data_IF_489862885498
#
_entry.id   IF_489862885498
#
_cell.length_a   1.000
_cell.length_b   1.000
_cell.length_c   1.000
_cell.angle_alpha   90.00
_cell.angle_beta   90.00
_cell.angle_gamma   90.00
#
_symmetry.space_group_name_H-M   'P 1'
#
loop_
_entity.id
_entity.type
_entity.pdbx_description
1 polymer ?
#
# COMPACT_ATOMS: atom_id res chain seq x y z
N UNK A 1 13.18 -16.19 -37.26
CA UNK A 1 12.08 -17.22 -36.68
C UNK A 1 11.65 -16.30 -35.60
N UNK A 2 10.50 -15.23 -35.95
CA UNK A 2 9.67 -14.60 -34.94
C UNK A 2 8.86 -15.68 -34.03
N UNK A 3 9.45 -15.70 -32.86
CA UNK A 3 8.99 -16.53 -31.96
C UNK A 3 7.74 -15.25 -31.29
N UNK A 4 6.97 -15.40 -31.47
CA UNK A 4 5.16 -15.89 -30.75
C UNK A 4 5.96 -15.70 -29.42
N UNK A 5 6.21 -14.24 -28.63
CA UNK A 5 6.33 -13.60 -27.09
C UNK A 5 4.76 -14.15 -26.77
N UNK A 6 4.48 -14.95 -26.17
CA UNK A 6 2.82 -15.60 -25.84
C UNK A 6 3.20 -14.81 -24.55
N UNK A 7 2.07 -13.56 -24.97
CA UNK A 7 2.01 -12.44 -23.75
C UNK A 7 1.28 -13.26 -22.06
N UNK A 8 2.60 -12.98 -21.27
CA UNK A 8 1.85 -13.69 -20.36
C UNK A 8 0.72 -12.80 -19.52
N UNK A 9 -0.22 -13.52 -18.88
CA UNK A 9 -1.67 -12.89 -18.31
C UNK A 9 -1.00 -11.87 -17.52
N UNK A 10 -1.76 -10.73 -17.62
CA UNK A 10 -1.86 -9.55 -16.28
C UNK A 10 -3.26 -9.49 -15.42
N UNK A 11 -3.05 -8.61 -14.30
CA UNK A 11 -3.79 -8.84 -13.34
C UNK A 11 -4.52 -10.07 -12.80
N UNK A 12 -3.93 -10.93 -12.75
CA UNK A 12 -3.93 -11.83 -12.36
C UNK A 12 -2.60 -12.86 -11.38
N UNK A 13 -2.83 -13.49 -10.44
CA UNK A 13 -1.14 -14.48 -10.23
C UNK A 13 -0.92 -15.54 -10.81
N UNK A 14 0.25 -15.71 -11.49
CA UNK A 14 0.60 -16.17 -12.16
C UNK A 14 1.87 -17.23 -11.46
N UNK A 15 2.32 -18.48 -11.84
CA UNK A 15 3.72 -19.17 -11.47
C UNK A 15 4.87 -18.57 -12.43
N UNK A 16 6.10 -18.23 -11.33
CA UNK A 16 6.52 -17.64 -12.10
C UNK A 16 8.30 -18.20 -11.58
N UNK A 17 9.52 -18.17 -11.86
CA UNK A 17 10.57 -18.51 -11.35
C UNK A 17 10.84 -16.36 -10.99
N UNK A 18 12.08 -16.58 -9.87
CA UNK A 18 12.39 -14.73 -9.76
C UNK A 18 12.67 -14.26 -11.28
N UNK A 19 13.70 -15.44 -12.00
CA UNK A 19 14.25 -14.72 -13.21
C UNK A 19 13.20 -14.61 -13.97
N UNK A 20 12.06 -15.18 -14.59
CA UNK A 20 10.92 -15.03 -15.08
C UNK A 20 10.22 -13.45 -15.23
N UNK A 21 10.00 -13.46 -13.55
CA UNK A 21 9.60 -12.26 -13.26
C UNK A 21 10.45 -11.20 -13.60
N UNK A 22 11.55 -10.90 -13.28
CA UNK A 22 12.55 -9.71 -13.13
C UNK A 22 12.53 -9.40 -14.90
N UNK A 23 12.81 -10.50 -15.40
CA UNK A 23 12.62 -10.49 -16.99
C UNK A 23 11.12 -9.52 -17.79
N UNK A 24 10.53 -9.80 -16.94
CA UNK A 24 9.10 -9.41 -17.22
C UNK A 24 8.69 -7.22 -16.53
N UNK A 25 9.08 -7.14 -14.98
CA UNK A 25 9.60 -5.90 -14.28
C UNK A 25 10.23 -5.10 -14.95
N UNK A 26 11.60 -5.70 -15.53
CA UNK A 26 12.12 -4.21 -16.17
C UNK A 26 12.20 -4.55 -17.59
N UNK A 27 11.12 -5.13 -18.08
CA UNK A 27 10.54 -4.81 -19.07
C UNK A 27 9.90 -3.87 -19.52
N UNK A 28 10.39 -2.90 -20.74
CA UNK A 28 9.96 -1.19 -20.93
C UNK A 28 8.62 -1.32 -21.49
N UNK A 29 8.21 -2.65 -22.03
CA UNK A 29 6.51 -2.64 -21.72
C UNK A 29 5.83 -2.48 -21.07
N UNK A 30 6.02 -3.41 -19.39
CA UNK A 30 5.63 -2.73 -18.37
C UNK A 30 6.14 -1.83 -17.28
N UNK A 31 6.60 -0.40 -17.81
CA UNK A 31 7.21 0.13 -16.97
C UNK A 31 6.60 0.98 -15.97
N UNK A 32 4.93 1.63 -16.35
CA UNK A 32 4.01 1.64 -15.80
C UNK A 32 2.96 0.95 -14.75
N UNK A 33 3.17 -0.71 -14.97
CA UNK A 33 2.72 -1.81 -14.03
C UNK A 33 3.19 -1.73 -13.19
N UNK A 34 2.57 -1.91 -11.99
CA UNK A 34 2.53 -2.45 -10.71
C UNK A 34 3.27 -4.12 -10.69
N UNK A 35 4.24 -4.46 -10.25
CA UNK A 35 4.98 -5.67 -10.44
C UNK A 35 4.66 -6.34 -8.74
N UNK A 36 4.46 -7.47 -8.68
CA UNK A 36 4.72 -7.87 -7.28
C UNK A 36 4.60 -9.58 -7.33
N UNK A 37 5.87 -10.18 -6.46
CA UNK A 37 6.51 -11.43 -6.65
C UNK A 37 6.30 -11.93 -5.07
N UNK A 38 5.81 -13.21 -4.90
CA UNK A 38 6.32 -14.10 -3.88
C UNK A 38 5.68 -15.06 -3.93
N UNK A 39 6.61 -16.21 -3.38
CA UNK A 39 7.10 -17.44 -3.31
C UNK A 39 6.60 -18.54 -4.71
N UNK A 40 7.59 -17.70 -5.89
CA UNK A 40 7.06 -18.51 -6.99
C UNK A 40 6.24 -18.13 -8.02
N UNK A 41 5.31 -17.09 -7.72
CA UNK A 41 4.20 -16.72 -8.13
C UNK A 41 4.89 -15.12 -8.45
N UNK A 42 3.94 -14.37 -9.54
CA UNK A 42 3.98 -12.88 -9.55
C UNK A 42 2.68 -12.29 -10.51
N UNK A 43 2.70 -11.17 -9.92
CA UNK A 43 1.30 -10.42 -10.44
C UNK A 43 1.76 -9.18 -11.15
N UNK A 44 1.41 -9.15 -12.58
CA UNK A 44 1.76 -7.59 -13.34
C UNK A 44 -0.04 -7.10 -13.44
N UNK A 45 0.12 -6.18 -12.79
CA UNK A 45 -0.99 -5.02 -12.34
C UNK A 45 -0.96 -4.25 -13.51
N UNK A 46 -1.79 -3.93 -14.88
CA UNK A 46 -1.93 -2.87 -15.71
C UNK A 46 -2.87 -2.24 -15.63
N UNK A 47 -4.07 -2.35 -14.97
CA UNK A 47 -5.33 -1.81 -14.33
C UNK A 47 -5.54 0.01 -14.64
N UNK A 48 -5.94 0.69 -15.60
CA UNK A 48 -6.14 2.04 -14.96
C UNK A 48 -7.15 2.22 -14.13
N UNK A 49 -6.45 3.33 -12.87
CA UNK A 49 -7.34 4.13 -11.83
C UNK A 49 -8.13 5.40 -12.52
N UNK A 50 -9.62 4.51 -11.41
CA UNK A 50 -10.16 5.68 -11.40
C UNK A 50 -10.42 6.46 -10.89
N UNK A 51 -11.31 7.55 -10.46
CA UNK A 51 -11.44 8.57 -9.80
C UNK A 51 -11.92 7.97 -8.66
N UNK A 52 -12.28 7.71 -8.29
CA UNK A 52 -12.84 7.38 -6.60
C UNK A 52 -11.64 6.86 -6.29
N UNK A 53 -11.03 5.94 -6.82
CA UNK A 53 -10.13 4.95 -6.59
C UNK A 53 -8.80 6.09 -6.14
N UNK A 54 -8.77 6.96 -7.06
CA UNK A 54 -7.62 8.22 -6.84
C UNK A 54 -7.99 9.24 -6.00
N UNK A 55 -9.23 9.35 -5.51
CA UNK A 55 -9.53 10.18 -4.22
C UNK A 55 -9.18 9.37 -3.12
N UNK A 56 -9.70 8.47 -3.29
CA UNK A 56 -9.73 7.93 -2.00
C UNK A 56 -7.88 7.54 -1.19
N UNK A 57 -7.10 7.17 -2.32
CA UNK A 57 -5.57 7.34 -2.09
C UNK A 57 -5.34 8.45 -1.60
N UNK A 58 -5.65 9.71 -2.36
CA UNK A 58 -5.41 11.37 -1.71
C UNK A 58 -5.78 11.86 -0.59
N UNK A 59 -7.33 11.30 -0.21
CA UNK A 59 -7.52 11.29 1.78
C UNK A 59 -7.18 10.72 2.53
N UNK A 60 -7.01 9.14 1.87
CA UNK A 60 -5.78 8.38 3.28
C UNK A 60 -4.50 8.91 3.36
N UNK A 61 -3.35 9.60 2.12
CA UNK A 61 -2.15 10.13 2.26
C UNK A 61 -2.48 11.71 3.16
N UNK A 62 -3.85 12.58 3.05
CA UNK A 62 -3.72 13.63 3.14
C UNK A 62 -3.95 13.58 5.04
N UNK A 63 -5.12 12.58 5.26
CA UNK A 63 -5.99 12.30 6.74
C UNK A 63 -4.49 11.93 7.66
N UNK A 64 -3.61 10.63 7.33
CA UNK A 64 -2.46 10.21 7.93
C UNK A 64 -1.55 11.54 8.34
N UNK A 65 -1.18 12.06 7.19
CA UNK A 65 -0.23 12.96 7.41
C UNK A 65 -0.69 14.34 7.90
N UNK A 66 -2.11 14.92 7.76
CA UNK A 66 -2.36 15.63 9.19
C UNK A 66 -2.48 15.10 10.45
N UNK A 67 -2.85 14.31 10.70
CA UNK A 67 -3.26 13.80 12.13
C UNK A 67 -1.32 13.42 12.82
N UNK A 68 -0.23 12.91 11.53
CA UNK A 68 0.82 13.10 12.55
C UNK A 68 1.12 14.85 12.55
N UNK A 69 0.91 15.22 11.51
CA UNK A 69 1.07 17.03 11.99
C UNK A 69 0.97 17.33 13.29
N UNK A 70 -0.21 17.29 13.39
CA UNK A 70 -1.07 17.47 14.82
C UNK A 70 -0.36 16.91 15.62
N UNK A 71 0.14 16.14 15.94
CA UNK A 71 0.15 14.74 17.01
C UNK A 71 1.97 15.01 16.99
N UNK A 72 2.77 15.63 16.31
CA UNK A 72 3.74 15.77 16.08
C UNK A 72 4.60 14.76 16.29
N UNK A 73 3.85 13.90 15.71
CA UNK A 73 4.71 12.32 14.99
C UNK A 73 5.50 12.48 13.51
N UNK A 74 6.93 12.23 14.01
CA UNK A 74 7.72 11.49 12.51
C UNK A 74 7.32 10.60 11.91
N UNK A 75 7.17 11.18 10.52
CA UNK A 75 6.57 10.12 9.00
C UNK A 75 7.46 10.56 7.82
N UNK A 76 7.69 9.20 7.41
CA UNK A 76 7.79 9.54 5.82
C UNK A 76 6.39 9.13 4.92
N UNK A 77 6.48 9.57 3.82
CA UNK A 77 5.18 8.83 3.29
C UNK A 77 5.89 8.73 1.58
N UNK A 78 5.43 7.27 1.58
CA UNK A 78 5.97 6.82 -0.32
C UNK A 78 4.49 6.45 -0.94
N UNK A 79 4.09 7.29 -2.07
CA UNK A 79 3.58 7.17 -2.61
C UNK A 79 3.65 5.90 -3.77
N UNK A 80 3.21 4.91 -4.20
CA UNK A 80 3.60 4.45 -5.11
C UNK A 80 5.09 3.67 -5.45
N UNK A 81 5.16 3.22 -4.31
CA UNK A 81 7.34 2.39 -4.21
C UNK A 81 7.29 1.48 -4.15
N UNK A 82 8.17 1.14 -5.13
CA UNK A 82 9.02 -0.39 -5.22
C UNK A 82 9.97 -0.85 -4.07
N UNK A 83 9.19 -2.06 -3.49
CA UNK A 83 10.37 -2.59 -2.63
C UNK A 83 10.28 -3.76 -3.47
N UNK A 84 11.93 -3.94 -3.05
CA UNK A 84 12.97 -5.34 -3.70
C UNK A 84 13.48 -6.02 -2.72
N UNK A 85 13.25 -7.31 -2.44
CA UNK A 85 13.99 -8.05 -1.63
C UNK A 85 14.25 -9.04 -2.80
N UNK A 86 15.83 -9.20 -2.97
CA UNK A 86 16.47 -10.04 -3.77
C UNK A 86 16.65 -11.47 -4.02
N UNK A 87 15.41 -11.89 -5.33
CA UNK A 87 15.66 -13.49 -5.46
C UNK A 87 14.10 -13.91 -4.49
N UNK A 88 13.38 -12.83 -3.81
CA UNK A 88 12.78 -13.13 -2.87
C UNK A 88 11.44 -12.53 -2.99
N UNK A 89 11.39 -11.44 -3.15
CA UNK A 89 9.57 -10.70 -2.82
C UNK A 89 10.00 -9.26 -3.58
N UNK A 90 9.26 -8.99 -4.26
CA UNK A 90 8.83 -7.23 -4.53
C UNK A 90 7.61 -6.95 -4.75
N UNK A 91 6.97 -5.73 -4.34
CA UNK A 91 6.19 -5.22 -3.97
C UNK A 91 5.91 -3.76 -4.30
N UNK A 92 4.80 -3.11 -4.89
CA UNK A 92 4.70 -1.91 -4.89
C UNK A 92 3.45 -1.36 -4.38
N UNK A 93 2.94 -1.02 -3.05
CA UNK A 93 1.96 -0.83 -2.67
C UNK A 93 1.20 0.94 -2.67
N UNK A 94 0.05 1.02 -2.89
CA UNK A 94 -0.47 2.52 -3.17
C UNK A 94 0.26 3.38 -2.47
N UNK A 95 0.58 3.22 -0.71
CA UNK A 95 1.39 4.25 -0.25
C UNK A 95 2.11 3.14 0.97
N UNK A 96 3.19 3.76 1.34
CA UNK A 96 3.78 3.30 2.42
C UNK A 96 4.04 4.59 3.49
N UNK A 97 4.47 3.91 4.76
CA UNK A 97 4.89 4.75 5.53
C UNK A 97 6.35 4.24 6.42
N UNK A 98 7.47 5.19 7.18
CA UNK A 98 8.20 5.01 7.56
C UNK A 98 7.73 6.05 9.12
N UNK A 99 7.60 5.33 9.78
CA UNK A 99 6.52 6.02 11.08
C UNK A 99 8.02 6.51 12.55
N UNK A 100 7.89 7.69 13.29
CA UNK A 100 8.37 7.41 14.52
C UNK A 100 9.82 7.68 14.48
N UNK A 101 10.56 7.02 15.02
CA UNK A 101 12.39 6.86 15.02
C UNK A 101 12.35 6.53 13.46
N UNK A 102 11.48 5.37 13.13
CA UNK A 102 12.15 4.73 11.60
C UNK A 102 11.57 5.60 10.79
N UNK A 103 11.31 6.90 10.45
CA UNK A 103 10.93 7.80 9.61
C UNK A 103 12.23 8.32 8.88
N UNK A 104 13.34 8.10 10.13
CA UNK A 104 14.64 8.79 9.04
C UNK A 104 15.03 7.29 7.97
N UNK A 105 15.17 6.39 8.41
CA UNK A 105 15.07 5.11 7.37
C UNK A 105 14.25 5.10 6.38
N UNK A 106 13.27 5.49 5.80
CA UNK A 106 12.94 5.69 4.51
C UNK A 106 13.61 6.01 2.99
N UNK A 107 13.48 5.06 2.51
CA UNK A 107 14.68 4.87 0.94
C UNK A 107 14.22 6.04 0.40
N UNK A 108 15.68 7.11 -0.09
CA UNK A 108 15.90 7.78 -0.96
C UNK A 108 16.37 7.54 -2.60
N UNK A 109 16.19 8.21 -3.45
CA UNK A 109 16.81 7.92 -4.76
C UNK A 109 15.56 7.44 -5.39
N UNK A 110 16.16 7.30 -6.88
CA UNK A 110 15.46 6.72 -7.78
C UNK A 110 14.91 5.71 -8.63
N UNK A 111 15.57 4.70 -7.51
CA UNK A 111 15.20 3.29 -7.74
C UNK A 111 14.63 2.25 -7.15
N UNK A 112 14.40 1.32 -7.32
CA UNK A 112 13.42 0.49 -6.37
C UNK A 112 14.63 0.38 -5.50
N UNK A 113 13.57 0.89 -4.30
CA UNK A 113 13.62 0.46 -2.51
C UNK A 113 14.68 -0.76 -2.62
N UNK A 114 15.72 -1.14 -2.17
CA UNK A 114 16.34 -2.76 -1.82
C UNK A 114 15.83 -2.97 0.01
N UNK A 115 15.03 -3.61 -0.12
CA UNK A 115 14.85 -4.48 1.17
C UNK A 115 16.14 -5.56 2.17
N UNK A 116 17.23 -5.46 0.94
CA UNK A 116 18.45 -6.18 1.37
C UNK A 116 18.93 -5.02 2.62
N UNK A 117 19.16 -3.86 2.90
CA UNK A 117 19.51 -2.69 3.19
C UNK A 117 18.88 -1.65 3.81
N UNK A 118 17.75 -1.59 3.36
CA UNK A 118 16.34 -0.84 3.95
C UNK A 118 15.11 -1.70 4.70
N UNK A 119 15.28 -1.51 5.81
CA UNK A 119 13.95 -2.33 6.65
C UNK A 119 12.56 -1.99 5.61
N UNK A 120 11.43 -2.86 5.67
CA UNK A 120 10.27 -2.68 5.11
C UNK A 120 9.23 -1.76 6.20
N UNK A 121 8.62 -0.76 5.34
CA UNK A 121 7.91 0.04 6.12
C UNK A 121 6.91 -0.41 7.19
N UNK A 122 6.84 0.80 8.26
CA UNK A 122 6.07 0.65 9.45
C UNK A 122 4.26 0.06 9.12
N UNK A 123 3.76 0.71 7.97
CA UNK A 123 2.63 0.76 7.29
C UNK A 123 2.38 0.43 5.64
N UNK A 124 2.00 0.15 5.31
CA UNK A 124 1.62 -0.38 3.89
C UNK A 124 0.00 -0.12 3.77
N UNK A 125 -0.20 0.82 2.82
CA UNK A 125 -2.17 0.61 2.08
C UNK A 125 -1.79 0.54 0.88
N UNK A 126 -3.45 -0.41 0.44
CA UNK A 126 -3.32 -0.83 -0.80
C UNK A 126 -5.24 -0.02 -1.10
N UNK A 127 -5.34 0.38 -2.56
CA UNK A 127 -6.86 0.94 -2.52
C UNK A 127 -7.28 -0.16 -3.30
N UNK A 128 -8.30 -0.58 -2.84
CA UNK A 128 -8.60 -1.94 -3.66
C UNK A 128 -10.47 -1.48 -4.45
N UNK A 129 -10.20 -1.11 -5.61
CA UNK A 129 -11.40 -1.10 -6.55
C UNK A 129 -12.20 -2.48 -7.15
N UNK A 130 -11.77 -2.85 -7.60
CA UNK A 130 -11.81 -4.47 -8.50
C UNK A 130 -10.54 -5.41 -7.65
N UNK A 131 -10.15 -5.20 -7.12
CA UNK A 131 -8.76 -6.23 -6.43
C UNK A 131 -8.45 -6.94 -5.07
N UNK A 132 -10.00 -6.30 -4.43
CA UNK A 132 -9.96 -6.38 -2.84
C UNK A 132 -9.87 -7.98 -2.88
N UNK A 133 -10.28 -8.82 -3.44
CA UNK A 133 -10.41 -10.30 -2.91
C UNK A 133 -8.14 -10.70 -2.93
N UNK A 134 -7.57 -9.91 -3.94
CA UNK A 134 -5.76 -10.31 -3.94
C UNK A 134 -5.59 -9.36 -3.02
N UNK A 135 -6.17 -8.48 -2.67
CA UNK A 135 -5.52 -7.22 -1.52
C UNK A 135 -5.45 -8.16 -0.23
N UNK A 136 -6.82 -8.53 0.22
CA UNK A 136 -7.36 -9.18 2.00
C UNK A 136 -6.40 -10.57 1.58
N UNK A 137 -5.98 -11.22 -0.08
CA UNK A 137 -5.45 -12.48 -0.31
C UNK A 137 -4.02 -12.72 -0.01
N UNK A 138 -3.65 -12.99 -1.26
CA UNK A 138 -2.09 -12.95 -1.60
C UNK A 138 -1.47 -11.63 -1.30
N UNK A 139 -1.98 -10.56 -1.59
CA UNK A 139 -0.85 -9.26 -0.99
C UNK A 139 -0.81 -9.22 0.09
N UNK A 140 -1.79 -9.69 1.54
CA UNK A 140 -1.80 -9.28 2.27
C UNK A 140 -0.49 -10.37 3.07
N UNK A 141 -0.76 -11.67 3.07
CA UNK A 141 0.29 -12.77 2.90
C UNK A 141 1.75 -12.32 2.37
N UNK A 142 2.18 -11.61 1.24
CA UNK A 142 3.34 -10.72 1.49
C UNK A 142 3.99 -9.78 1.83
N UNK A 143 2.54 -9.12 2.30
CA UNK A 143 3.19 -7.92 3.18
C UNK A 143 3.48 -8.85 4.34
N UNK A 144 2.90 -9.44 5.26
CA UNK A 144 2.97 -10.37 6.64
C UNK A 144 3.97 -10.90 6.36
N UNK A 145 4.89 -11.46 5.37
CA UNK A 145 6.43 -12.12 4.93
C UNK A 145 7.36 -11.06 4.89
N UNK A 146 6.83 -10.14 4.59
CA UNK A 146 7.49 -9.06 4.64
C UNK A 146 7.91 -8.33 5.64
N UNK A 147 7.18 -8.68 6.77
CA UNK A 147 7.07 -7.88 8.27
C UNK A 147 6.87 -6.54 8.29
N UNK A 148 5.98 -5.63 7.35
CA UNK A 148 5.08 -5.00 7.85
C UNK A 148 4.66 -4.88 9.03
N UNK A 149 4.52 -3.73 10.13
CA UNK A 149 3.55 -3.63 11.17
C UNK A 149 2.39 -3.24 11.13
N UNK A 150 1.76 -2.55 9.96
CA UNK A 150 0.18 -2.47 9.64
C UNK A 150 0.28 -2.90 8.31
N UNK A 151 -0.86 -3.05 7.97
CA UNK A 151 -1.28 -3.40 6.31
C UNK A 151 -2.57 -3.29 6.49
N UNK A 152 -2.92 -2.21 5.65
CA UNK A 152 -4.69 -1.51 5.82
C UNK A 152 -4.95 -1.99 3.90
N UNK A 153 -6.20 -2.07 3.70
CA UNK A 153 -6.74 -2.40 2.63
C UNK A 153 -8.30 -1.38 2.74
N UNK A 154 -8.54 -0.59 1.58
CA UNK A 154 -8.94 0.63 1.26
C UNK A 154 -10.00 0.10 0.30
N UNK A 155 -11.54 -0.25 0.73
CA UNK A 155 -12.45 -0.66 -0.05
C UNK A 155 -13.13 -0.05 -0.25
N UNK A 156 -12.90 0.98 -2.13
CA UNK A 156 -13.41 1.60 -2.38
C UNK A 156 -14.91 1.72 -2.71
N UNK A 157 -15.46 0.76 -2.89
CA UNK A 157 -16.45 0.33 -3.03
C UNK A 157 -17.66 0.63 -1.68
N UNK A 158 -17.51 0.52 -0.77
CA UNK A 158 -17.98 0.42 0.48
C UNK A 158 -17.10 1.62 1.37
N UNK A 159 -16.68 2.27 1.10
CA UNK A 159 -15.76 3.58 1.62
C UNK A 159 -15.29 2.59 3.34
N UNK A 160 -14.89 1.65 3.14
CA UNK A 160 -14.46 0.88 4.63
C UNK A 160 -12.66 0.56 4.29
N UNK A 161 -12.08 0.79 5.76
CA UNK A 161 -10.91 0.21 5.54
C UNK A 161 -10.63 -0.55 6.46
N UNK A 162 -10.14 -2.20 6.13
CA UNK A 162 -9.89 -3.47 6.63
C UNK A 162 -7.96 -3.29 6.72
N UNK A 163 -8.27 -3.15 8.28
CA UNK A 163 -6.64 -2.99 9.10
C UNK A 163 -6.31 -4.06 9.11
N UNK A 164 -5.22 -4.44 9.11
CA UNK A 164 -4.33 -5.76 10.30
C UNK A 164 -3.22 -5.37 10.77
N UNK A 165 -3.02 -5.23 12.11
CA UNK A 165 -1.41 -5.94 13.21
C UNK A 165 -1.05 -6.70 12.30
N UNK A 166 0.27 -7.16 11.78
CA UNK A 166 1.03 -8.33 11.65
C UNK A 166 1.74 -8.70 12.56
N UNK A 167 1.66 -9.66 13.05
CA UNK A 167 2.11 -10.62 14.36
C UNK A 167 2.96 -11.50 13.96
N UNK A 168 4.24 -11.16 14.38
CA UNK A 168 5.53 -12.14 14.04
C UNK A 168 5.23 -13.50 14.22
N UNK A 169 5.62 -14.24 13.08
CA UNK A 169 4.98 -16.05 12.63
C UNK A 169 4.35 -16.52 13.51
N UNK A 170 2.91 -15.23 13.51
CA UNK A 170 1.51 -16.02 14.27
C UNK A 170 0.29 -15.21 12.80
N UNK A 171 0.78 -14.66 11.42
CA UNK A 171 0.33 -14.22 11.19
C UNK A 171 -0.59 -12.62 11.15
N UNK A 172 -1.93 -12.20 10.92
CA UNK A 172 -2.15 -11.01 11.33
C UNK A 172 -3.89 -10.91 11.70
N UNK A 173 -3.95 -9.68 12.55
CA UNK A 173 -5.13 -9.67 13.14
C UNK A 173 -5.68 -8.40 12.35
N UNK A 174 -7.56 -8.36 12.75
CA UNK A 174 -8.00 -7.32 12.56
C UNK A 174 -7.63 -5.79 13.44
N UNK A 175 -7.44 -4.83 12.92
CA UNK A 175 -7.39 -3.36 13.68
C UNK A 175 -8.22 -2.64 13.50
N UNK A 176 -9.01 -1.80 14.76
CA UNK A 176 -10.38 -0.71 14.82
C UNK A 176 -9.47 0.69 14.82
N UNK A 177 -8.30 0.45 15.58
CA UNK A 177 -7.22 1.33 16.05
C UNK A 177 -5.78 1.41 15.46
N UNK A 178 -5.46 2.20 14.87
CA UNK A 178 -3.31 1.95 14.44
C UNK A 178 -2.68 1.92 15.90
N UNK A 179 -2.03 0.58 15.80
CA UNK A 179 -0.47 0.55 16.60
C UNK A 179 0.31 1.50 16.45
N UNK A 180 0.36 1.82 15.14
CA UNK A 180 1.77 2.64 14.69
C UNK A 180 1.44 4.08 14.63
N UNK A 181 0.29 3.91 14.53
CA UNK A 181 -0.44 5.55 14.56
C UNK A 181 -1.34 5.78 16.19
N UNK A 182 -0.66 6.01 17.18
CA UNK A 182 -1.32 5.80 18.31
C UNK A 182 -2.75 6.61 18.34
N UNK A 183 -3.69 6.34 18.76
CA UNK A 183 -4.96 7.53 18.81
C UNK A 183 -5.71 6.94 17.25
N UNK A 184 -5.07 6.69 15.94
CA UNK A 184 -5.61 6.81 14.93
C UNK A 184 -7.02 6.04 14.59
N UNK A 185 -7.99 6.41 14.91
CA UNK A 185 -9.00 5.10 14.74
C UNK A 185 -9.60 4.77 13.53
N UNK A 186 -9.73 3.76 12.84
CA UNK A 186 -9.98 3.58 11.41
C UNK A 186 -11.35 3.83 11.50
N UNK A 187 -12.52 4.27 11.97
CA UNK A 187 -13.31 4.66 11.73
C UNK A 187 -13.77 6.34 11.46
N UNK A 188 -12.68 7.22 11.94
CA UNK A 188 -12.46 8.27 11.02
C UNK A 188 -11.97 8.54 9.90
N UNK A 189 -10.76 7.53 9.61
CA UNK A 189 -10.45 7.18 8.29
C UNK A 189 -11.93 6.85 7.26
N UNK A 190 -12.48 6.07 7.78
CA UNK A 190 -13.66 5.79 6.91
C UNK A 190 -14.89 6.74 6.73
N UNK A 191 -14.72 7.48 7.19
CA UNK A 191 -15.98 8.48 7.63
C UNK A 191 -15.59 9.60 6.68
N UNK A 192 -13.87 9.87 6.62
CA UNK A 192 -13.59 10.83 5.60
C UNK A 192 -13.75 10.32 4.06
N UNK A 193 -13.29 8.97 4.07
CA UNK A 193 -14.06 8.17 2.79
C UNK A 193 -15.33 8.83 2.31
N UNK A 194 -16.16 8.45 3.60
CA UNK A 194 -17.51 8.58 3.03
C UNK A 194 -17.66 9.89 2.60
N UNK A 195 -17.44 11.08 3.40
CA UNK A 195 -17.71 12.35 3.06
C UNK A 195 -17.13 12.91 1.85
N UNK A 196 -15.97 11.91 1.47
CA UNK A 196 -15.36 12.49 0.19
C UNK A 196 -16.30 12.12 -1.06
N UNK A 197 -17.15 11.38 -0.67
CA UNK A 197 -18.73 11.11 -2.06
C UNK A 197 -19.07 12.37 -2.12
N UNK A 198 -19.71 13.13 -1.58
CA UNK A 198 -20.66 14.56 -1.42
C UNK A 198 -19.69 15.52 -1.11
N UNK A 199 -18.33 15.80 -0.20
CA UNK A 199 -17.71 16.91 -0.02
C UNK A 199 -16.56 17.24 -1.14
N UNK A 200 -16.19 18.69 -1.02
CA UNK A 200 -14.84 18.35 -1.67
C UNK A 200 -13.66 18.28 -0.74
N UNK A 201 -12.55 17.80 -1.06
CA UNK A 201 -11.53 17.72 -0.02
C UNK A 201 -10.98 18.60 1.19
N UNK A 202 -11.29 20.00 0.89
CA UNK A 202 -11.32 21.04 1.83
C UNK A 202 -11.96 20.94 3.42
N UNK A 203 -13.38 20.81 2.75
CA UNK A 203 -14.39 20.21 3.67
C UNK A 203 -14.42 19.35 4.33
N UNK A 204 -13.77 18.07 3.44
CA UNK A 204 -13.28 16.48 4.38
C UNK A 204 -12.28 17.05 5.25
N UNK A 205 -11.00 18.32 4.96
CA UNK A 205 -9.60 18.68 5.45
C UNK A 205 -10.13 19.15 7.04
N UNK A 206 -11.11 20.27 6.40
CA UNK A 206 -11.50 20.83 7.88
C UNK A 206 -11.99 20.24 8.90
N UNK A 207 -13.16 19.40 8.13
CA UNK A 207 -13.48 18.05 9.62
C UNK A 207 -12.87 17.22 10.16
N UNK A 208 -11.26 16.55 9.71
CA UNK A 208 -10.19 16.09 9.91
C UNK A 208 -9.52 16.61 10.77
N UNK A 209 -9.31 17.86 10.44
CA UNK A 209 -8.48 18.97 11.44
C UNK A 209 -9.11 19.11 13.01
N UNK A 210 -10.80 19.12 12.77
CA UNK A 210 -11.42 19.17 13.62
C UNK A 210 -11.55 17.73 14.78
N UNK A 211 -11.72 16.92 13.93
CA UNK A 211 -11.75 15.78 14.94
C UNK A 211 -10.66 15.49 15.17
N UNK A 212 -9.33 15.59 14.61
CA UNK A 212 -7.46 14.79 15.50
C UNK A 212 -7.63 15.96 16.17
N UNK A 213 -8.25 17.64 16.53
CA UNK A 213 -7.78 18.45 17.55
C UNK A 213 -8.43 17.83 18.85
N UNK A 214 -9.69 17.25 19.01
CA UNK A 214 -10.71 16.84 20.33
C UNK A 214 -10.15 15.44 20.44
N UNK A 215 -9.24 14.65 19.61
CA UNK A 215 -8.32 13.64 20.36
C UNK A 215 -6.96 13.80 21.29
#
# INVERSE_FOLDING_TARGET
MSGLKTKLPTDIWVVATWEEFIAMADDPAYSKAKCYYRNGQMRIETMSVGPDRARDNAIALFAINLFCTLKGISLNGLDNCSYRKTGVRECQPDVSYYIGERAQLAPRGSSIASLDVTPPPDLVIEVADSTLADDIGEKRLLYEELKVAEYWVVDVQKSQIIAFAIIADNGSRRLVQSEVLPGLTIAVLEEALRRSRTEDQAQVGAWLLAQFQQQ
#
